data_IF_351429526522
#
_entry.id   IF_351429526522
#
_cell.length_a   1.000
_cell.length_b   1.000
_cell.length_c   1.000
_cell.angle_alpha   90.00
_cell.angle_beta   90.00
_cell.angle_gamma   90.00
#
_symmetry.space_group_name_H-M   'P 1'
#
loop_
_entity.id
_entity.type
_entity.pdbx_description
1 polymer ?
#
# COMPACT_ATOMS: atom_id res chain seq x y z
N UNK A 1 8.38 13.69 -2.58
CA UNK A 1 9.08 12.60 -2.38
C UNK A 1 10.14 12.50 -0.99
N UNK A 2 9.40 12.75 -0.12
CA UNK A 2 10.53 12.45 1.22
C UNK A 2 9.34 11.82 2.50
N UNK A 3 8.28 11.43 1.81
CA UNK A 3 7.52 10.38 2.60
C UNK A 3 7.48 8.98 2.41
N UNK A 4 7.93 8.47 1.72
CA UNK A 4 8.08 6.96 1.49
C UNK A 4 9.32 6.09 1.71
N UNK A 5 10.53 7.08 2.48
CA UNK A 5 11.60 6.72 2.14
C UNK A 5 11.24 6.52 4.29
N UNK A 6 11.03 7.08 5.13
CA UNK A 6 10.36 6.72 6.51
C UNK A 6 9.66 5.82 6.75
N UNK A 7 8.88 5.36 5.56
CA UNK A 7 7.77 4.16 5.44
C UNK A 7 8.00 2.79 5.29
N UNK A 8 9.52 2.63 4.70
CA UNK A 8 10.06 1.31 4.44
C UNK A 8 10.21 0.50 5.33
N UNK A 9 10.80 1.33 6.64
CA UNK A 9 11.42 0.26 7.46
C UNK A 9 9.72 0.12 8.84
N UNK A 10 9.36 0.92 8.41
CA UNK A 10 7.59 0.98 8.86
C UNK A 10 6.91 0.10 8.32
N UNK A 11 6.60 -0.04 6.93
CA UNK A 11 5.80 -0.92 6.51
C UNK A 11 6.48 -2.33 6.94
N UNK A 12 8.06 -2.94 6.54
CA UNK A 12 8.68 -4.17 6.82
C UNK A 12 8.04 -4.77 7.70
N UNK A 13 8.21 -4.14 9.49
CA UNK A 13 8.68 -4.13 10.71
C UNK A 13 6.49 -4.64 10.67
N UNK A 14 5.82 -4.04 10.28
CA UNK A 14 4.40 -3.64 10.27
C UNK A 14 4.31 -5.21 9.51
N UNK A 15 4.35 -5.53 8.69
CA UNK A 15 4.36 -6.63 7.73
C UNK A 15 5.10 -8.12 8.14
N UNK A 16 5.82 -7.85 8.97
CA UNK A 16 6.47 -8.82 10.28
C UNK A 16 6.24 -9.32 11.53
N UNK A 17 5.53 -8.26 11.53
CA UNK A 17 4.45 -8.18 13.47
C UNK A 17 2.97 -8.89 12.92
N UNK A 18 2.23 -8.34 12.21
CA UNK A 18 0.91 -8.68 12.28
C UNK A 18 1.13 -9.43 11.10
N UNK A 19 -0.03 -10.68 10.90
CA UNK A 19 -0.32 -11.54 9.57
C UNK A 19 -1.54 -11.19 9.28
N UNK A 20 -1.30 -10.61 7.98
CA UNK A 20 -1.80 -10.22 6.77
C UNK A 20 -2.22 -10.92 6.05
N UNK A 21 -3.59 -11.25 5.24
CA UNK A 21 -4.60 -10.30 5.63
C UNK A 21 -5.33 -10.24 6.23
N UNK A 22 -5.33 -11.19 7.59
CA UNK A 22 -6.12 -11.50 8.89
C UNK A 22 -5.93 -10.21 9.43
N UNK A 23 -5.14 -9.58 9.76
CA UNK A 23 -4.86 -8.40 10.73
C UNK A 23 -5.27 -7.41 9.29
N UNK A 24 -5.93 -6.39 10.21
CA UNK A 24 -6.52 -5.21 9.19
C UNK A 24 -5.34 -3.75 9.35
N UNK A 25 -4.64 -3.58 8.03
CA UNK A 25 -3.52 -2.62 8.08
C UNK A 25 -4.38 -1.18 7.25
N UNK A 26 -4.22 -0.62 7.68
CA UNK A 26 -5.37 1.02 7.18
C UNK A 26 -3.66 2.02 7.22
N UNK A 27 -3.56 2.17 5.70
CA UNK A 27 -3.39 3.46 6.02
C UNK A 27 -3.60 4.88 5.35
N UNK A 28 -3.29 5.84 5.92
CA UNK A 28 -3.78 7.35 5.69
C UNK A 28 -3.46 8.15 4.74
N UNK A 29 -4.57 8.59 3.66
CA UNK A 29 -3.87 9.29 2.38
C UNK A 29 -3.06 8.25 1.11
N UNK A 30 -2.65 7.38 1.80
CA UNK A 30 -2.28 6.57 0.69
C UNK A 30 -0.99 6.14 0.07
N UNK A 31 -0.60 7.80 -0.02
CA UNK A 31 0.58 7.46 -1.18
C UNK A 31 1.87 7.42 -0.59
N UNK A 32 1.95 6.88 0.47
CA UNK A 32 3.09 6.33 1.57
C UNK A 32 3.13 4.78 1.20
N UNK A 33 1.91 4.10 0.73
CA UNK A 33 1.34 2.72 0.54
C UNK A 33 2.68 2.14 -0.54
N UNK A 34 3.70 2.32 -1.03
CA UNK A 34 4.04 1.83 -2.29
C UNK A 34 4.90 0.33 -1.53
N UNK A 35 5.64 0.67 -0.93
CA UNK A 35 6.40 -0.51 0.13
C UNK A 35 5.58 -1.82 0.19
N UNK A 36 3.69 -1.37 1.06
CA UNK A 36 3.01 -1.99 1.42
C UNK A 36 2.80 -2.74 0.09
N UNK A 37 2.52 -2.39 -1.03
CA UNK A 37 1.71 -2.99 -2.39
C UNK A 37 3.30 -4.12 -2.98
N UNK A 38 4.08 -3.56 -3.13
CA UNK A 38 5.44 -4.55 -3.37
C UNK A 38 5.50 -5.92 -2.62
N UNK A 39 5.17 -5.49 -1.38
CA UNK A 39 5.88 -7.28 -0.50
C UNK A 39 4.19 -7.76 -0.39
N UNK A 40 2.96 -7.08 -1.08
CA UNK A 40 1.85 -7.85 -1.35
C UNK A 40 1.51 -8.59 -2.75
N UNK A 41 2.65 -8.69 -3.16
CA UNK A 41 2.57 -9.07 -4.39
C UNK A 41 2.54 -8.41 -5.56
N UNK A 42 2.80 -7.43 -5.57
CA UNK A 42 1.99 -6.11 -6.62
C UNK A 42 3.87 -5.91 -6.98
N UNK A 43 5.06 -6.10 -6.79
CA UNK A 43 6.13 -5.63 -7.34
C UNK A 43 6.16 -5.13 -8.78
N UNK A 44 5.83 -6.36 -9.28
CA UNK A 44 6.23 -6.02 -10.51
C UNK A 44 5.30 -5.18 -11.44
N UNK A 45 4.21 -5.00 -11.30
CA UNK A 45 2.85 -3.99 -11.53
C UNK A 45 3.31 -2.49 -11.10
N UNK A 46 4.49 -2.18 -10.30
CA UNK A 46 4.60 -0.90 -9.69
C UNK A 46 5.00 0.43 -10.83
N UNK A 47 5.47 -0.01 -11.40
CA UNK A 47 5.94 0.84 -12.98
C UNK A 47 4.48 1.16 -13.79
N UNK A 48 3.40 0.76 -13.29
CA UNK A 48 2.28 1.02 -14.05
C UNK A 48 1.71 2.13 -13.16
N UNK A 49 1.71 2.40 -11.69
CA UNK A 49 1.05 3.21 -10.98
C UNK A 49 0.92 4.90 -11.49
N UNK A 50 -0.32 4.66 -10.86
CA UNK A 50 -1.28 6.01 -11.19
C UNK A 50 -1.17 6.52 -13.10
N UNK A 51 -1.32 5.16 -13.56
CA UNK A 51 -1.44 5.02 -14.97
C UNK A 51 -3.25 4.62 -15.30
N UNK A 52 -3.42 4.52 -16.90
CA UNK A 52 -4.44 3.75 -16.88
C UNK A 52 -4.30 2.61 -16.75
N UNK A 53 -5.82 2.11 -16.08
CA UNK A 53 -5.63 0.33 -16.28
C UNK A 53 -4.26 -0.50 -15.38
N UNK A 54 -3.58 0.71 -14.88
CA UNK A 54 -2.31 0.49 -13.63
C UNK A 54 -2.82 0.49 -12.43
N UNK A 55 -1.66 0.25 -11.82
CA UNK A 55 -2.30 0.59 -10.43
C UNK A 55 -2.83 1.58 -9.53
N UNK A 56 -3.54 1.79 -8.44
CA UNK A 56 -3.93 2.55 -7.73
C UNK A 56 -2.52 3.46 -7.27
N UNK A 57 -2.64 4.67 -6.93
CA UNK A 57 -1.45 5.33 -6.33
C UNK A 57 -1.92 5.24 -4.63
N UNK A 58 -3.01 4.89 -4.22
CA UNK A 58 -3.17 4.63 -3.22
C UNK A 58 -3.64 3.11 -2.93
N UNK A 59 -4.03 2.65 -1.31
CA UNK A 59 -5.05 1.13 -1.21
C UNK A 59 -6.34 1.31 -1.76
N UNK A 60 -6.55 0.30 -2.49
CA UNK A 60 -7.85 0.08 -3.69
C UNK A 60 -8.44 -1.44 -2.94
N UNK A 61 -9.57 -1.62 -2.34
CA UNK A 61 -10.27 -2.52 -1.96
C UNK A 61 -10.51 -3.75 -3.26
N UNK A 62 -10.83 -3.47 -4.43
CA UNK A 62 -10.61 -3.88 -5.59
C UNK A 62 -9.37 -4.87 -6.04
N UNK A 63 -8.18 -3.94 -5.66
CA UNK A 63 -7.05 -3.94 -6.34
C UNK A 63 -6.17 -5.26 -5.67
N UNK A 64 -6.59 -5.53 -4.08
CA UNK A 64 -5.66 -6.30 -3.25
C UNK A 64 -6.14 -6.58 -2.09
N UNK A 65 -6.72 -8.31 -1.73
CA UNK A 65 -7.06 -8.52 -0.12
C UNK A 65 -6.16 -7.34 1.04
N UNK A 66 -4.85 -6.94 0.87
CA UNK A 66 -4.20 -6.21 1.94
C UNK A 66 -4.39 -4.97 1.68
N UNK A 67 -5.75 -4.28 1.10
CA UNK A 67 -6.10 -3.13 0.86
C UNK A 67 -7.44 -3.00 1.50
N UNK A 68 -7.23 -3.52 2.84
CA UNK A 68 -9.06 -3.99 3.33
C UNK A 68 -10.07 -2.02 3.13
N UNK A 69 -9.43 -0.84 2.84
CA UNK A 69 -10.56 0.41 2.84
C UNK A 69 -9.41 1.27 1.66
N UNK A 70 -10.58 1.82 0.90
CA UNK A 70 -9.80 2.56 -0.10
C UNK A 70 -9.26 4.32 0.65
N UNK A 71 -8.37 4.50 0.27
CA UNK A 71 -8.10 5.77 1.00
C UNK A 71 -7.71 6.24 -0.64
N UNK A 72 -7.75 7.65 0.08
CA UNK A 72 -7.58 8.91 -1.08
C UNK A 72 -8.26 10.30 -0.22
N UNK A 73 -8.86 10.55 0.24
CA UNK A 73 -8.89 12.00 1.39
C UNK A 73 -7.86 11.87 2.73
N UNK A 74 -7.09 12.76 3.03
CA UNK A 74 -7.29 12.71 4.34
C UNK A 74 -8.24 13.99 4.87
N UNK A 75 -8.63 13.67 6.50
CA UNK A 75 -8.74 14.39 7.43
C UNK A 75 -8.21 15.24 7.69
#
# INVERSE_FOLDING_TARGET
MGAGLGVVELTVALHHVFNMPKDKLIWDVGHQCYPHKILTGRRDRMKSIRQGGGLAGFTKRKESEYDPFGAGHSS
#
